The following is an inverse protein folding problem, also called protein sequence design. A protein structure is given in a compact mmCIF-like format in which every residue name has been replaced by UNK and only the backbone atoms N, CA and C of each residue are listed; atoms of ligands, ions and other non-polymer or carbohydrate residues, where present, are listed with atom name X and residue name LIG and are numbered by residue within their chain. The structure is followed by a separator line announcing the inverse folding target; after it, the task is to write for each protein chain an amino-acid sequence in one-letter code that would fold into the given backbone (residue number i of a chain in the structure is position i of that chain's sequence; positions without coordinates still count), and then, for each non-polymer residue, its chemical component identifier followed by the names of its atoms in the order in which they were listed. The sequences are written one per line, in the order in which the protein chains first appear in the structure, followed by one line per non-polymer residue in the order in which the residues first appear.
data_IF_893519000530
#
_entry.id   IF_893519000530
#
_cell.length_a   1.000
_cell.length_b   1.000
_cell.length_c   1.000
_cell.angle_alpha   90.00
_cell.angle_beta   90.00
_cell.angle_gamma   90.00
#
_symmetry.space_group_name_H-M   'P 1'
#
loop_
_entity.id
_entity.type
_entity.pdbx_description
1 polymer ?
#
# COMPACT_ATOMS: atom_id res chain seq x y z
N UNK A 1 -22.66 6.27 -16.93
CA UNK A 1 -22.82 6.99 -15.67
C UNK A 1 -21.93 7.87 -15.17
N UNK A 2 -22.09 8.79 -14.81
CA UNK A 2 -21.06 9.54 -14.44
C UNK A 2 -20.83 9.42 -13.31
N UNK A 3 -19.05 9.41 -13.42
CA UNK A 3 -18.43 8.66 -11.68
C UNK A 3 -18.85 9.95 -11.12
N UNK A 4 -19.39 9.04 -9.72
CA UNK A 4 -19.93 9.81 -8.50
C UNK A 4 -19.06 9.90 -7.57
N UNK A 5 -18.54 11.27 -7.46
CA UNK A 5 -16.81 11.21 -6.28
C UNK A 5 -17.39 11.41 -5.37
N UNK A 6 -18.40 11.79 -4.71
CA UNK A 6 -18.65 12.48 -3.10
C UNK A 6 -19.10 10.44 -2.84
N UNK A 7 -19.40 9.50 -3.29
CA UNK A 7 -19.83 8.46 -2.66
C UNK A 7 -18.58 7.64 -2.70
N UNK A 8 -17.69 7.66 -3.76
CA UNK A 8 -16.16 7.31 -3.23
C UNK A 8 -15.45 8.01 -2.03
N UNK A 9 -15.75 9.15 -2.20
CA UNK A 9 -14.87 10.11 -0.87
C UNK A 9 -15.55 9.66 0.40
N UNK A 10 -17.14 9.61 0.48
CA UNK A 10 -17.49 8.75 1.55
C UNK A 10 -17.25 7.23 1.89
N UNK A 11 -16.88 6.72 1.12
CA UNK A 11 -16.21 5.43 1.49
C UNK A 11 -15.31 5.32 1.67
N UNK A 12 -14.31 6.06 1.02
CA UNK A 12 -13.07 6.14 1.39
C UNK A 12 -12.32 6.51 2.76
N UNK A 13 -13.46 7.85 3.51
CA UNK A 13 -13.10 8.40 4.72
C UNK A 13 -13.82 6.64 5.55
N UNK A 14 -14.64 5.94 5.43
CA UNK A 14 -15.17 5.36 6.33
C UNK A 14 -14.12 3.96 6.22
N UNK A 15 -13.67 3.46 5.41
CA UNK A 15 -12.69 2.47 5.26
C UNK A 15 -11.07 2.94 6.08
N UNK A 16 -10.96 4.49 5.96
CA UNK A 16 -9.79 4.96 7.11
C UNK A 16 -10.20 4.94 8.38
N UNK A 17 -11.20 4.83 9.23
CA UNK A 17 -12.32 5.28 10.27
C UNK A 17 -12.04 3.28 10.57
N UNK A 18 -12.64 2.29 9.72
CA UNK A 18 -12.73 0.91 10.26
C UNK A 18 -10.97 0.44 10.11
N UNK A 19 -10.10 0.75 9.09
CA UNK A 19 -8.71 -0.18 9.32
C UNK A 19 -8.21 0.80 10.69
N UNK A 20 -8.34 1.73 10.85
CA UNK A 20 -7.58 2.60 12.00
C UNK A 20 -8.16 2.04 13.40
N UNK A 21 -9.55 2.12 13.53
CA UNK A 21 -10.30 0.82 14.56
C UNK A 21 -9.92 -0.29 14.50
N UNK A 22 -9.78 -1.09 13.50
CA UNK A 22 -9.38 -2.69 13.82
C UNK A 22 -8.07 -2.72 14.17
N UNK A 23 -6.84 -2.15 13.49
CA UNK A 23 -5.58 -1.98 13.92
C UNK A 23 -5.23 -1.27 15.68
N UNK A 24 -6.06 -0.50 16.04
CA UNK A 24 -6.18 -0.61 17.29
C UNK A 24 -6.91 -1.62 18.31
N UNK A 25 -7.50 -2.10 17.87
CA UNK A 25 -8.39 -2.88 18.25
C UNK A 25 -6.86 -4.11 18.94
N UNK A 26 -6.27 -4.75 17.73
CA UNK A 26 -5.09 -5.63 17.73
C UNK A 26 -3.73 -5.27 18.46
N UNK A 27 -3.77 -3.55 18.70
CA UNK A 27 -2.35 -2.80 19.28
C UNK A 27 -2.64 -2.74 20.59
N UNK A 28 -3.79 -1.93 20.70
CA UNK A 28 -4.06 -1.51 21.98
C UNK A 28 -3.19 -0.11 22.06
N UNK A 29 -3.13 0.26 21.16
CA UNK A 29 -2.52 2.26 20.99
C UNK A 29 -3.76 2.42 20.62
N UNK A 30 -3.19 4.11 19.89
CA UNK A 30 -4.64 5.21 19.02
C UNK A 30 -3.53 5.73 18.29
N UNK A 31 -4.43 6.04 17.10
CA UNK A 31 -3.64 6.80 16.28
C UNK A 31 -4.20 8.01 16.58
N UNK A 32 -3.02 9.25 16.36
CA UNK A 32 -3.19 10.57 16.40
C UNK A 32 -3.49 10.91 14.81
N UNK A 33 -4.54 12.08 14.78
CA UNK A 33 -4.94 12.52 13.61
C UNK A 33 -4.52 13.87 13.55
N UNK A 34 -4.32 14.00 12.20
CA UNK A 34 -3.47 15.31 11.44
C UNK A 34 -4.31 15.79 10.58
N UNK A 35 -5.28 17.15 10.95
CA UNK A 35 -5.36 17.33 9.37
C UNK A 35 -5.41 18.36 8.61
N UNK A 36 -5.16 18.20 7.39
CA UNK A 36 -4.27 19.30 6.85
C UNK A 36 -4.67 19.52 5.89
N UNK A 37 -4.58 21.04 4.97
CA UNK A 37 -5.28 21.40 3.76
C UNK A 37 -3.95 21.83 3.07
N UNK A 38 -4.37 21.51 1.26
CA UNK A 38 -3.39 21.31 0.34
C UNK A 38 -3.44 23.50 0.07
N UNK A 39 -2.78 24.48 0.01
CA UNK A 39 -2.97 25.90 -1.16
C UNK A 39 -3.55 25.30 -2.34
N UNK A 40 -3.24 24.83 -3.01
CA UNK A 40 -3.63 24.41 -4.42
C UNK A 40 -4.79 23.71 -4.53
N UNK A 41 -5.67 23.46 -3.42
CA UNK A 41 -7.18 22.35 -3.36
C UNK A 41 -6.84 21.47 -2.95
N UNK A 42 -7.92 21.25 -2.23
CA UNK A 42 -8.28 20.20 -1.25
C UNK A 42 -7.22 19.63 0.25
N UNK A 43 -7.05 18.88 0.62
CA UNK A 43 -6.32 18.45 1.69
C UNK A 43 -6.39 16.94 2.09
N UNK A 44 -6.53 16.61 3.48
CA UNK A 44 -6.44 15.09 4.06
C UNK A 44 -6.19 15.01 5.41
N UNK A 45 -5.98 13.57 5.70
CA UNK A 45 -6.25 13.10 6.78
C UNK A 45 -5.31 12.56 7.43
N UNK A 46 -4.11 12.36 7.73
CA UNK A 46 -3.18 11.62 8.41
C UNK A 46 -3.63 11.03 9.71
N UNK A 47 -3.46 9.99 9.44
CA UNK A 47 -3.18 9.01 10.88
C UNK A 47 -2.07 8.26 11.37
N UNK A 48 -1.35 8.30 12.34
CA UNK A 48 -0.25 7.84 12.64
C UNK A 48 -0.55 7.20 14.17
N UNK A 49 -0.18 5.86 14.37
CA UNK A 49 -0.08 5.02 15.55
C UNK A 49 1.70 4.96 15.51
N UNK A 50 2.17 5.00 16.32
CA UNK A 50 4.03 5.09 17.17
C UNK A 50 3.95 4.71 18.53
N UNK A 51 5.10 3.77 18.38
CA UNK A 51 5.45 2.94 19.74
C UNK A 51 4.25 1.77 20.27
N UNK A 52 3.43 1.31 19.54
CA UNK A 52 2.15 0.40 19.77
C UNK A 52 2.89 -0.94 20.38
N UNK A 53 1.99 -1.76 21.07
CA UNK A 53 1.99 -2.59 21.35
C UNK A 53 2.07 -3.61 20.49
N UNK A 54 1.61 -3.65 19.89
CA UNK A 54 2.49 -4.57 18.08
C UNK A 54 3.10 -3.79 17.11
N UNK A 55 2.62 -2.41 16.85
CA UNK A 55 2.86 -2.07 15.58
C UNK A 55 3.84 -1.24 16.04
N UNK A 56 5.25 -0.69 15.51
CA UNK A 56 5.96 0.16 16.13
C UNK A 56 5.78 1.41 15.45
N UNK A 57 5.53 1.57 14.31
CA UNK A 57 4.51 2.62 13.51
C UNK A 57 3.56 1.80 12.66
N UNK A 58 2.80 2.59 12.52
CA UNK A 58 1.69 2.53 11.42
C UNK A 58 1.01 3.77 11.29
N UNK A 59 0.67 3.98 10.17
CA UNK A 59 -0.02 5.08 9.56
C UNK A 59 -0.74 4.65 8.08
N UNK A 60 -2.22 5.96 7.84
CA UNK A 60 -3.01 5.12 7.66
C UNK A 60 -3.68 6.67 7.05
N UNK A 61 -3.10 7.08 5.76
CA UNK A 61 -3.45 8.57 5.65
C UNK A 61 -4.51 8.90 4.60
N UNK A 62 -5.61 9.48 4.31
CA UNK A 62 -6.43 9.80 3.78
C UNK A 62 -6.29 10.89 2.68
N UNK A 63 -6.37 11.46 1.24
CA UNK A 63 -6.53 12.82 0.41
C UNK A 63 -7.47 12.89 -0.15
N UNK A 64 -7.82 14.15 -0.52
CA UNK A 64 -8.15 13.87 -1.52
C UNK A 64 -8.10 15.35 -1.69
N UNK A 65 -7.13 15.85 -2.97
CA UNK A 65 -6.63 16.67 -3.79
C UNK A 65 -7.23 17.23 -5.22
N UNK A 66 -7.61 18.21 -5.01
CA UNK A 66 -7.86 18.49 -6.72
C UNK A 66 -7.19 20.36 -7.26
N UNK A 67 -7.54 20.56 -8.45
CA UNK A 67 -6.97 21.37 -9.34
C UNK A 67 -7.68 22.22 -10.62
N UNK A 68 -6.85 23.04 -11.10
CA UNK A 68 -7.67 23.36 -12.31
C UNK A 68 -6.75 22.84 -13.63
N UNK A 69 -5.87 22.76 -13.22
CA UNK A 69 -5.08 21.85 -14.51
C UNK A 69 -3.95 20.78 -13.75
N UNK A 70 -3.79 19.99 -14.63
CA UNK A 70 -2.53 18.93 -14.39
C UNK A 70 -1.33 19.37 -14.70
N UNK A 71 0.06 19.07 -13.45
CA UNK A 71 1.43 19.29 -13.88
C UNK A 71 1.67 18.75 -15.26
N UNK A 72 2.53 19.73 -15.47
CA UNK A 72 3.07 19.31 -17.35
C UNK A 72 3.75 17.78 -17.10
N UNK A 73 4.50 17.22 -15.91
CA UNK A 73 5.20 16.17 -16.25
C UNK A 73 3.60 15.03 -16.31
N UNK A 74 2.45 15.42 -15.75
CA UNK A 74 1.38 14.01 -15.92
C UNK A 74 1.05 14.65 -16.89
N UNK A 75 0.80 15.03 -17.73
CA UNK A 75 0.22 15.80 -19.23
C UNK A 75 1.30 15.11 -20.63
N UNK A 76 2.52 15.45 -19.97
CA UNK A 76 3.82 14.91 -20.87
C UNK A 76 3.53 13.30 -21.33
N UNK A 77 2.52 12.59 -20.63
CA UNK A 77 2.56 10.79 -20.91
C UNK A 77 0.94 10.55 -20.88
N UNK A 78 0.02 11.59 -20.89
CA UNK A 78 -1.44 11.82 -21.15
C UNK A 78 -2.06 12.68 -21.34
N UNK A 79 -1.70 13.14 -22.89
CA UNK A 79 -2.36 14.40 -23.68
C UNK A 79 -3.78 14.76 -23.19
N UNK A 80 -4.48 13.85 -23.80
CA UNK A 80 -6.06 13.84 -23.00
C UNK A 80 -6.49 14.76 -21.70
N UNK A 81 -5.32 14.80 -20.23
CA UNK A 81 -5.47 15.40 -19.69
C UNK A 81 -5.40 17.09 -19.63
N UNK A 82 -4.80 17.35 -20.82
CA UNK A 82 -4.63 18.73 -20.93
C UNK A 82 -5.40 19.60 -21.09
N UNK A 83 -5.23 20.88 -20.12
CA UNK A 83 -6.44 21.61 -19.99
C UNK A 83 -7.68 21.17 -19.50
N UNK A 84 -8.06 19.95 -18.61
CA UNK A 84 -8.51 19.16 -17.46
C UNK A 84 -8.36 19.98 -16.27
N UNK A 85 -9.76 20.08 -15.26
CA UNK A 85 -9.40 19.92 -14.08
C UNK A 85 -9.17 18.77 -13.27
N UNK A 86 -9.13 18.55 -11.99
CA UNK A 86 -8.74 16.87 -11.76
C UNK A 86 -8.66 16.70 -10.15
N UNK A 87 -9.83 15.35 -9.89
CA UNK A 87 -9.62 15.30 -8.39
C UNK A 87 -8.86 13.98 -8.14
N UNK A 88 -8.37 13.99 -7.57
CA UNK A 88 -7.31 12.65 -6.77
C UNK A 88 -7.72 12.27 -5.14
N UNK A 89 -8.08 11.18 -4.97
CA UNK A 89 -8.30 10.92 -3.78
C UNK A 89 -7.84 9.15 -3.43
N UNK A 90 -7.79 8.83 -2.23
CA UNK A 90 -7.75 7.96 -1.80
C UNK A 90 -7.32 7.38 -0.46
N UNK A 91 -7.10 6.50 0.51
CA UNK A 91 -6.19 5.92 1.10
C UNK A 91 -5.19 5.19 1.22
N UNK A 92 -4.09 5.41 1.63
CA UNK A 92 -2.91 4.84 1.00
C UNK A 92 -2.28 4.64 3.00
N UNK A 93 -2.13 3.15 3.09
CA UNK A 93 -1.39 2.85 4.52
C UNK A 93 0.29 2.15 4.69
N UNK A 94 0.91 1.81 5.89
CA UNK A 94 2.05 1.64 6.06
C UNK A 94 2.23 0.84 7.45
N UNK A 95 1.94 -0.58 7.68
CA UNK A 95 2.21 -0.65 8.96
C UNK A 95 3.68 -1.65 9.31
N UNK A 96 4.63 -1.34 10.29
CA UNK A 96 5.45 -1.38 10.66
C UNK A 96 5.32 -2.71 11.84
N UNK A 97 5.07 -3.77 12.00
CA UNK A 97 4.67 -4.31 13.09
C UNK A 97 6.47 -4.13 14.21
N UNK A 98 6.38 -3.99 15.44
CA UNK A 98 7.69 -4.42 16.23
C UNK A 98 8.14 -5.52 16.34
N UNK A 99 7.50 -6.61 16.16
CA UNK A 99 7.85 -7.81 16.10
C UNK A 99 8.53 -8.74 14.71
N UNK A 100 9.96 -8.88 14.66
CA UNK A 100 10.45 -9.11 13.16
C UNK A 100 8.74 -10.63 13.05
N UNK A 101 8.95 -11.72 13.52
CA UNK A 101 8.32 -12.67 12.53
C UNK A 101 6.33 -11.83 12.23
N UNK A 102 5.81 -10.60 12.09
CA UNK A 102 4.80 -9.82 12.28
C UNK A 102 5.25 -9.26 10.47
N UNK A 103 4.82 -9.86 9.59
CA UNK A 103 5.46 -8.58 8.33
C UNK A 103 4.84 -7.22 8.54
N UNK A 104 5.87 -6.54 7.83
CA UNK A 104 5.18 -5.36 7.20
C UNK A 104 4.27 -5.31 6.49
N UNK A 105 2.84 -4.70 6.02
CA UNK A 105 2.66 -4.24 5.19
C UNK A 105 1.78 -2.91 4.64
N UNK A 106 1.64 -3.62 3.05
CA UNK A 106 0.98 -1.99 2.29
C UNK A 106 -0.04 -2.19 1.93
N UNK A 107 -1.31 -0.88 2.00
CA UNK A 107 -2.10 -1.32 1.07
C UNK A 107 -2.29 0.69 0.33
N UNK A 108 -3.14 0.45 -0.33
CA UNK A 108 -3.73 1.78 -1.02
C UNK A 108 -5.03 1.16 -2.10
N UNK A 109 -5.68 2.30 -1.91
CA UNK A 109 -6.90 2.04 -3.49
C UNK A 109 -7.08 4.02 -3.20
N UNK A 110 -7.20 4.04 -4.57
CA UNK A 110 -7.34 5.74 -5.16
C UNK A 110 -8.25 5.74 -6.13
N UNK A 111 -8.89 6.78 -5.84
CA UNK A 111 -9.71 7.43 -7.16
C UNK A 111 -9.13 8.31 -8.07
N UNK A 112 -9.13 8.60 -9.31
CA UNK A 112 -8.53 10.03 -10.52
C UNK A 112 -9.91 9.93 -11.24
N UNK A 113 -10.30 11.49 -11.35
CA UNK A 113 -10.96 11.68 -12.23
C UNK A 113 -10.68 13.40 -12.93
N UNK A 114 -10.43 13.39 -14.38
CA UNK A 114 -10.72 14.52 -14.51
C UNK A 114 -11.40 14.95 -16.02
N UNK A 115 -11.77 16.56 -15.46
CA UNK A 115 -13.13 16.96 -16.35
C UNK A 115 -12.51 17.90 -17.14
N UNK A 116 -13.28 18.09 -18.46
CA UNK A 116 -13.15 19.50 -18.91
C UNK A 116 -14.63 19.60 -19.58
N UNK A 117 -15.51 20.80 -19.92
CA UNK A 117 -16.91 21.07 -20.02
C UNK A 117 -16.60 21.11 -21.44
N UNK A 118 -17.95 20.17 -22.15
CA UNK A 118 -18.23 19.67 -23.06
C UNK A 118 -17.43 18.09 -23.54
N UNK A 119 -16.84 17.76 -22.91
CA UNK A 119 -16.05 16.29 -23.21
C UNK A 119 -15.98 15.31 -21.70
N UNK A 120 -16.43 14.41 -22.40
CA UNK A 120 -16.69 13.30 -21.36
C UNK A 120 -15.54 13.01 -19.99
N UNK A 121 -15.79 12.63 -18.88
CA UNK A 121 -14.38 12.40 -18.00
C UNK A 121 -13.39 11.52 -18.36
N UNK A 122 -11.90 12.08 -17.83
CA UNK A 122 -11.09 10.84 -17.88
C UNK A 122 -11.21 10.36 -16.34
N UNK A 123 -10.92 8.75 -15.94
CA UNK A 123 -11.29 8.52 -14.83
C UNK A 123 -10.54 6.96 -14.95
N UNK A 124 -10.20 6.63 -13.46
CA UNK A 124 -9.79 5.04 -13.35
C UNK A 124 -9.96 5.23 -11.71
N UNK A 125 -9.52 4.08 -11.64
CA UNK A 125 -9.14 3.76 -10.16
C UNK A 125 -7.61 2.72 -10.30
N UNK A 126 -7.04 2.70 -8.65
CA UNK A 126 -6.29 2.30 -8.60
C UNK A 126 -5.68 1.76 -7.31
N UNK A 127 -4.76 0.55 -6.96
CA UNK A 127 -4.74 0.57 -5.67
C UNK A 127 -4.16 -0.87 -5.81
N UNK A 128 -4.29 -1.77 -4.54
CA UNK A 128 -3.83 -3.30 -4.46
C UNK A 128 -3.15 -3.08 -2.87
N UNK A 129 -2.98 -4.17 -2.18
CA UNK A 129 -1.88 -4.72 -1.24
C UNK A 129 -1.10 -5.18 -1.45
N UNK A 130 -0.06 -5.46 -0.51
CA UNK A 130 1.17 -6.20 -0.58
C UNK A 130 2.18 -6.30 0.88
N UNK A 131 2.68 -7.42 1.10
CA UNK A 131 3.22 -8.24 2.34
C UNK A 131 4.71 -8.64 2.27
N UNK A 132 4.88 -7.58 3.16
CA UNK A 132 6.74 -7.95 3.37
C UNK A 132 7.37 -8.82 4.62
N UNK A 133 7.82 -9.97 4.56
CA UNK A 133 7.57 -10.43 5.53
C UNK A 133 9.34 -10.52 5.86
N UNK A 134 9.81 -10.70 7.11
CA UNK A 134 11.24 -10.74 7.32
C UNK A 134 11.75 -12.31 7.99
N UNK A 135 10.62 -13.39 8.17
CA UNK A 135 10.73 -14.58 8.27
C UNK A 135 9.66 -15.21 7.69
N UNK A 136 9.71 -15.91 6.52
CA UNK A 136 8.75 -16.35 6.34
C UNK A 136 8.30 -17.92 6.54
N UNK A 137 6.52 -17.67 6.64
CA UNK A 137 5.74 -18.57 6.96
C UNK A 137 4.49 -18.79 5.83
N UNK A 138 4.78 -20.25 5.23
CA UNK A 138 4.02 -20.47 3.75
C UNK A 138 2.26 -20.47 4.55
N UNK A 139 1.67 -20.75 5.19
CA UNK A 139 0.44 -20.79 5.81
C UNK A 139 0.20 -19.15 5.98
N UNK A 140 1.02 -18.23 6.33
CA UNK A 140 0.44 -16.44 6.19
C UNK A 140 0.24 -16.47 4.65
N UNK A 141 1.76 -17.08 3.68
CA UNK A 141 1.61 -16.82 2.27
C UNK A 141 0.18 -17.05 1.89
N UNK A 142 -0.04 -18.41 2.15
CA UNK A 142 -1.41 -19.08 1.48
C UNK A 142 -2.44 -18.26 1.72
N UNK A 143 -2.40 -17.99 2.88
CA UNK A 143 -3.70 -17.13 3.84
C UNK A 143 -3.67 -15.80 2.88
N UNK A 144 -2.95 -15.57 3.14
CA UNK A 144 -2.65 -13.41 2.22
C UNK A 144 -2.99 -13.77 0.49
N UNK A 145 -3.02 -14.82 0.03
CA UNK A 145 -3.24 -14.50 -1.41
C UNK A 145 -4.11 -15.24 -1.48
N UNK A 146 -4.56 -16.50 -0.66
CA UNK A 146 -5.92 -16.61 -0.74
C UNK A 146 -7.25 -15.48 -0.65
N UNK A 147 -6.91 -15.01 0.20
CA UNK A 147 -8.00 -13.81 0.82
C UNK A 147 -7.89 -13.13 -0.48
N UNK A 148 -7.22 -13.07 -0.99
CA UNK A 148 -6.44 -11.91 -2.72
C UNK A 148 -7.41 -12.71 -3.43
N UNK A 149 -7.00 -13.53 -3.32
CA UNK A 149 -7.93 -14.77 -4.68
C UNK A 149 -9.23 -14.43 -4.56
N UNK A 150 -9.58 -14.80 -3.37
CA UNK A 150 -11.67 -14.69 -3.06
C UNK A 150 -11.92 -13.39 -3.04
N UNK A 151 -11.70 -12.48 -3.19
CA UNK A 151 -12.12 -11.27 -3.37
C UNK A 151 -11.97 -10.51 -4.86
N UNK A 152 -11.04 -11.45 -5.32
CA UNK A 152 -11.30 -10.90 -6.84
C UNK A 152 -12.42 -12.34 -7.63
N UNK A 153 -12.47 -13.21 -7.30
CA UNK A 153 -13.02 -13.82 -7.95
C UNK A 153 -14.50 -13.60 -7.98
N UNK A 154 -15.87 -12.53 -7.71
CA UNK A 154 -16.50 -12.23 -8.11
C UNK A 154 -16.66 -11.44 -9.62
N UNK A 155 -15.23 -11.04 -9.99
CA UNK A 155 -15.04 -9.64 -10.60
C UNK A 155 -14.77 -10.64 -12.20
N UNK A 156 -14.30 -11.73 -12.03
CA UNK A 156 -13.46 -12.64 -13.11
C UNK A 156 -12.48 -12.92 -12.68
N UNK A 157 -12.15 -14.68 -13.37
CA UNK A 157 -11.07 -15.16 -13.30
C UNK A 157 -9.55 -15.15 -13.25
N UNK A 158 -9.67 -13.76 -14.52
CA UNK A 158 -8.26 -13.73 -14.59
C UNK A 158 -7.47 -11.95 -13.80
N UNK A 159 -8.89 -11.98 -13.10
CA UNK A 159 -8.39 -10.65 -11.79
C UNK A 159 -7.70 -10.80 -11.30
N UNK A 160 -7.28 -11.85 -10.48
CA UNK A 160 -6.14 -12.36 -9.65
C UNK A 160 -5.01 -12.50 -10.39
N UNK A 161 -4.85 -13.35 -11.57
CA UNK A 161 -3.73 -13.62 -11.99
C UNK A 161 -2.75 -12.38 -12.21
N UNK A 162 -4.01 -11.32 -13.22
CA UNK A 162 -3.24 -10.55 -13.71
C UNK A 162 -2.87 -9.45 -12.67
N UNK A 163 -3.37 -9.28 -11.26
CA UNK A 163 -2.94 -8.19 -10.79
C UNK A 163 -2.04 -8.84 -9.43
N UNK A 164 -2.01 -9.72 -9.25
CA UNK A 164 -0.73 -10.76 -8.48
C UNK A 164 0.29 -10.78 -9.64
N UNK A 165 0.43 -10.63 -10.65
CA UNK A 165 1.32 -10.95 -11.44
C UNK A 165 2.40 -9.40 -11.74
N UNK A 166 1.44 -8.14 -11.86
CA UNK A 166 1.29 -6.77 -11.72
C UNK A 166 2.79 -6.42 -10.47
N UNK A 167 1.82 -6.91 -9.30
CA UNK A 167 2.38 -6.80 -7.86
C UNK A 167 3.78 -7.65 -8.07
N UNK A 168 3.93 -8.29 -8.52
CA UNK A 168 5.55 -8.89 -8.20
C UNK A 168 6.10 -8.47 -9.48
N UNK A 169 6.31 -7.79 -10.42
CA UNK A 169 6.46 -6.67 -11.45
C UNK A 169 6.74 -5.28 -10.81
N UNK A 170 5.53 -5.30 -10.24
CA UNK A 170 6.14 -3.43 -9.27
C UNK A 170 6.71 -3.45 -8.43
N UNK A 171 6.59 -4.10 -7.33
CA UNK A 171 7.72 -4.45 -6.36
C UNK A 171 8.43 -5.03 -6.15
N UNK A 172 9.66 -4.55 -7.23
CA UNK A 172 10.86 -5.07 -7.64
C UNK A 172 11.71 -4.48 -7.29
N UNK A 173 13.07 -4.62 -6.91
CA UNK A 173 14.20 -3.75 -5.94
C UNK A 173 15.13 -3.96 -6.82
N UNK A 174 15.56 -3.43 -9.01
CA UNK A 174 15.96 -3.81 -9.43
C UNK A 174 17.48 -4.07 -9.38
N UNK A 175 18.27 -3.05 -8.34
CA UNK A 175 19.41 -2.80 -8.38
C UNK A 175 20.07 -4.21 -7.18
N UNK A 176 18.92 -4.96 -6.57
CA UNK A 176 18.79 -5.83 -5.56
C UNK A 176 19.15 -7.08 -6.19
N UNK A 177 18.33 -7.19 -8.01
CA UNK A 177 17.40 -8.18 -8.07
C UNK A 177 16.65 -9.41 -6.83
N UNK A 178 15.77 -7.99 -6.77
CA UNK A 178 15.24 -8.94 -5.46
C UNK A 178 13.68 -8.73 -5.34
N UNK A 179 12.91 -8.85 -4.96
CA UNK A 179 11.37 -9.03 -4.36
C UNK A 179 11.21 -7.89 -3.49
N UNK A 180 10.40 -6.79 -3.16
CA UNK A 180 10.56 -6.39 -1.77
C UNK A 180 9.54 -7.30 -0.64
N UNK A 181 8.76 -8.09 -1.11
CA UNK A 181 8.23 -8.92 -0.62
C UNK A 181 7.81 -10.15 -1.19
N UNK A 182 6.38 -10.54 -0.77
CA UNK A 182 5.66 -11.93 -1.23
C UNK A 182 4.39 -11.40 -2.11
N UNK A 183 4.38 -10.05 -2.33
CA UNK A 183 2.89 -9.66 -3.29
C UNK A 183 1.97 -9.56 -2.73
N UNK A 184 0.90 -9.61 -3.13
CA UNK A 184 -0.70 -9.22 -3.51
C UNK A 184 -1.26 -9.11 -4.69
N UNK A 185 -1.93 -8.03 -4.25
CA UNK A 185 -2.59 -7.60 -5.29
C UNK A 185 -2.05 -5.94 -5.52
N UNK A 186 -1.85 -5.37 -7.28
CA UNK A 186 -1.39 -4.40 -7.78
C UNK A 186 -2.36 -4.16 -9.11
N UNK A 187 -3.10 -2.65 -8.93
CA UNK A 187 -3.77 -2.20 -9.89
C UNK A 187 -3.42 -0.85 -10.52
N UNK A 188 -3.81 -0.38 -11.28
CA UNK A 188 -3.86 0.81 -12.24
C UNK A 188 -4.75 0.76 -13.34
N UNK A 189 -5.13 2.24 -13.74
CA UNK A 189 -5.78 2.14 -15.25
C UNK A 189 -6.78 1.49 -15.03
N UNK A 190 -7.30 1.34 -14.14
CA UNK A 190 -8.97 0.29 -13.46
C UNK A 190 -10.07 1.60 -14.20
N UNK A 191 -10.46 1.39 -15.74
CA UNK A 191 -11.66 2.20 -15.48
C UNK A 191 -12.56 1.15 -16.75
N UNK A 192 -13.00 -0.33 -16.54
CA UNK A 192 -13.44 -1.23 -17.60
C UNK A 192 -14.11 -2.20 -16.08
N UNK A 193 -15.41 -2.52 -16.82
CA UNK A 193 -16.18 -1.98 -17.90
C UNK A 193 -16.79 -0.99 -17.44
N UNK A 194 -17.17 -0.49 -16.29
CA UNK A 194 -17.81 1.01 -15.82
C UNK A 194 -17.81 1.17 -14.60
N UNK A 195 -17.84 2.28 -14.18
CA UNK A 195 -17.58 2.87 -12.55
C UNK A 195 -18.05 2.28 -11.81
N UNK A 196 -19.29 1.50 -11.68
CA UNK A 196 -19.76 0.78 -10.45
C UNK A 196 -19.09 -0.61 -10.04
N UNK A 197 -18.93 -1.37 -11.58
CA UNK A 197 -17.77 -1.94 -11.40
C UNK A 197 -16.66 -2.19 -10.57
N UNK A 198 -15.91 -1.09 -11.40
CA UNK A 198 -14.46 -0.64 -10.77
C UNK A 198 -14.36 -0.44 -9.13
N UNK A 199 -15.78 0.30 -8.76
CA UNK A 199 -16.04 0.97 -7.87
C UNK A 199 -16.03 0.32 -6.74
N UNK A 200 -16.85 -1.09 -7.03
CA UNK A 200 -17.23 -2.33 -5.95
C UNK A 200 -16.03 -3.06 -6.07
N UNK A 201 -15.23 -3.35 -6.83
CA UNK A 201 -13.22 -4.05 -6.89
C UNK A 201 -12.66 -3.09 -5.63
N UNK A 202 -12.53 -1.98 -5.74
CA UNK A 202 -11.53 -1.13 -5.12
C UNK A 202 -12.21 -1.24 -3.71
N UNK A 203 -13.20 -1.58 -3.62
CA UNK A 203 -13.97 -1.73 -1.95
C UNK A 203 -13.21 -3.06 -1.66
N UNK A 204 -13.89 -3.90 -2.37
CA UNK A 204 -13.46 -5.69 -2.32
C UNK A 204 -12.40 -5.62 -1.56
N UNK A 205 -11.00 -5.04 -2.79
CA UNK A 205 -9.79 -4.56 -2.15
C UNK A 205 -9.41 -4.03 -1.04
N UNK A 206 -10.19 -2.79 -0.83
CA UNK A 206 -9.90 -1.92 0.55
C UNK A 206 -10.07 -2.76 1.83
N UNK A 207 -11.40 -3.61 1.90
CA UNK A 207 -12.13 -4.25 3.12
C UNK A 207 -11.46 -5.09 2.88
N UNK A 208 -10.82 -6.10 1.91
CA UNK A 208 -10.59 -7.25 1.70
C UNK A 208 -9.02 -7.06 2.50
N UNK A 209 -8.09 -5.99 2.76
CA UNK A 209 -6.81 -5.55 3.23
C UNK A 209 -6.90 -6.33 4.89
N UNK A 210 -7.39 -6.01 5.88
CA UNK A 210 -7.69 -5.96 7.50
C UNK A 210 -8.21 -7.76 7.44
N UNK A 211 -8.49 -8.32 6.60
CA UNK A 211 -9.37 -9.93 6.40
C UNK A 211 -8.03 -10.54 5.95
N UNK A 212 -7.26 -10.00 5.38
CA UNK A 212 -5.95 -10.51 5.21
C UNK A 212 -4.83 -10.22 5.78
N UNK A 213 -4.82 -9.24 6.28
CA UNK A 213 -3.71 -9.03 6.98
C UNK A 213 -3.79 -9.31 8.87
N UNK A 214 -4.77 -8.81 9.91
CA UNK A 214 -5.03 -9.45 10.85
C UNK A 214 -4.87 -10.97 11.45
N UNK A 215 -5.31 -11.81 10.64
CA UNK A 215 -4.88 -12.73 11.73
C UNK A 215 -3.87 -13.33 10.81
N UNK A 216 -2.90 -13.02 10.46
CA UNK A 216 -1.22 -13.23 10.72
C UNK A 216 -0.91 -12.29 11.38
N UNK A 217 -1.09 -11.38 11.73
CA UNK A 217 -0.57 -10.33 13.34
C UNK A 217 -1.36 -11.15 14.24
N UNK A 218 -2.12 -11.96 14.33
CA UNK A 218 -2.59 -12.23 15.93
C UNK A 218 -1.87 -13.54 15.50
N UNK A 219 -1.57 -14.34 14.94
CA UNK A 219 -0.79 -15.43 14.51
C UNK A 219 0.72 -15.46 15.31
N UNK A 220 1.08 -14.02 14.64
CA UNK A 220 2.71 -13.97 14.83
C UNK A 220 3.59 -13.19 16.34
N UNK A 221 2.42 -12.24 16.41
CA UNK A 221 2.21 -11.04 17.43
C UNK A 221 3.07 -11.46 18.93
N UNK A 222 2.68 -12.87 19.50
CA UNK A 222 3.30 -13.32 20.42
C UNK A 222 4.68 -14.04 20.44
N UNK A 223 5.18 -14.29 19.09
CA UNK A 223 6.22 -14.93 19.35
C UNK A 223 7.38 -14.97 19.87
N UNK A 224 8.21 -14.99 20.45
CA UNK A 224 9.07 -14.69 21.05
C UNK A 224 10.20 -14.54 20.04
N UNK A 225 10.94 -13.34 20.24
CA UNK A 225 12.61 -12.97 19.52
C UNK A 225 13.20 -12.32 20.04
N UNK A 226 14.34 -12.56 19.49
CA UNK A 226 15.91 -11.72 20.20
C UNK A 226 16.67 -10.75 19.38
N UNK A 227 17.71 -10.36 19.57
CA UNK A 227 18.47 -9.11 18.94
C UNK A 227 18.73 -9.15 17.70
N UNK A 228 19.10 -10.85 17.39
CA UNK A 228 19.71 -11.43 16.08
C UNK A 228 18.35 -11.33 14.97
N UNK A 229 17.18 -11.36 15.59
CA UNK A 229 15.99 -10.96 14.55
C UNK A 229 15.72 -9.71 14.67
N UNK A 230 15.64 -9.47 15.70
CA UNK A 230 15.42 -7.64 15.44
C UNK A 230 16.66 -7.44 14.33
N UNK A 231 17.88 -7.23 14.35
CA UNK A 231 18.11 -6.55 13.66
C UNK A 231 18.64 -7.01 11.99
N UNK A 232 18.09 -8.21 11.98
CA UNK A 232 17.69 -9.18 10.69
C UNK A 232 16.20 -7.87 10.21
N UNK A 233 15.48 -7.96 10.82
CA UNK A 233 14.36 -6.88 10.75
C UNK A 233 14.83 -5.48 10.20
N UNK A 234 15.51 -4.70 10.83
CA UNK A 234 16.06 -3.45 11.02
C UNK A 234 17.23 -3.55 9.30
N UNK A 235 18.22 -4.53 9.29
CA UNK A 235 18.12 -4.66 8.06
C UNK A 235 17.33 -4.64 6.88
N UNK A 236 15.99 -5.83 6.78
CA UNK A 236 15.47 -6.04 5.89
C UNK A 236 14.32 -4.38 5.39
N UNK A 237 14.08 -3.61 6.85
CA UNK A 237 13.38 -2.52 6.63
C UNK A 237 14.28 -1.43 6.11
N UNK A 238 15.85 -1.55 5.68
CA UNK A 238 16.89 -0.80 4.80
C UNK A 238 15.87 -1.05 3.32
N UNK A 239 16.14 -2.11 2.86
CA UNK A 239 15.24 -2.47 1.38
C UNK A 239 14.03 -1.99 1.36
N UNK A 240 12.94 -1.99 2.28
CA UNK A 240 11.59 -1.24 2.36
C UNK A 240 12.06 0.38 1.58
N UNK A 241 13.04 1.26 2.45
CA UNK A 241 13.68 2.21 2.64
C UNK A 241 13.65 2.31 0.82
N UNK A 242 14.63 1.81 0.22
CA UNK A 242 15.19 1.37 -1.08
C UNK A 242 14.51 1.14 -2.10
N UNK A 243 13.76 0.47 -2.10
CA UNK A 243 12.19 0.75 -2.75
C UNK A 243 11.44 2.13 -2.78
N UNK A 244 10.63 2.58 -1.48
CA UNK A 244 10.17 3.43 -1.41
C UNK A 244 10.91 4.73 -2.02
N UNK A 245 12.09 4.99 -1.63
CA UNK A 245 13.44 6.43 -1.95
C UNK A 245 13.53 6.24 -3.88
N UNK A 246 13.49 4.98 -3.94
CA UNK A 246 14.59 5.08 -5.31
C UNK A 246 13.06 4.59 -6.76
N UNK A 247 12.41 3.99 -6.54
CA UNK A 247 11.36 3.10 -7.39
C UNK A 247 10.31 3.17 -7.24
N UNK A 248 9.36 3.67 -5.83
CA UNK A 248 7.77 3.83 -6.26
C UNK A 248 7.60 5.49 -6.55
N UNK A 249 6.66 5.32 -7.55
CA UNK A 249 6.52 6.03 -8.13
C UNK A 249 5.60 7.04 -7.34
N UNK A 250 4.82 6.41 -6.53
CA UNK A 250 3.75 7.44 -5.87
C UNK A 250 4.67 8.29 -5.09
N UNK A 251 5.77 7.52 -4.03
CA UNK A 251 6.54 8.52 -3.42
C UNK A 251 7.46 9.83 -4.18
N UNK A 252 7.89 9.58 -5.31
CA UNK A 252 8.94 10.03 -5.87
C UNK A 252 7.93 11.47 -6.44
N UNK A 253 6.69 11.12 -7.26
CA UNK A 253 5.45 11.72 -7.45
C UNK A 253 5.38 12.72 -6.36
N UNK A 254 4.95 12.54 -5.31
CA UNK A 254 4.36 13.37 -4.12
C UNK A 254 5.32 14.36 -3.78
N UNK A 255 6.60 13.70 -3.62
CA UNK A 255 7.76 14.65 -3.09
C UNK A 255 8.33 15.63 -4.35
N UNK A 256 8.01 15.24 -5.55
CA UNK A 256 8.79 16.30 -6.66
C UNK A 256 7.72 17.47 -7.08
N UNK A 257 6.03 17.00 -7.07
CA UNK A 257 5.44 18.01 -6.83
C UNK A 257 4.39 18.77 -5.65
N UNK A 258 5.52 18.77 -4.47
CA UNK A 258 4.99 19.50 -3.22
C UNK A 258 3.76 19.05 -2.22
N UNK A 259 3.39 17.71 -2.51
CA UNK A 259 2.54 17.52 -1.64
C UNK A 259 3.59 17.35 -0.12
N UNK A 260 2.55 16.95 0.81
CA UNK A 260 2.85 17.04 2.30
C UNK A 260 4.08 16.06 2.54
N UNK A 261 5.33 16.03 2.41
CA UNK A 261 6.72 15.59 3.03
C UNK A 261 6.03 14.31 4.14
N UNK A 262 5.80 14.52 5.41
CA UNK A 262 5.18 14.21 6.58
C UNK A 262 4.32 13.05 6.35
N UNK A 263 3.19 12.92 5.22
CA UNK A 263 2.62 12.35 5.06
C UNK A 263 2.55 10.95 3.59
N UNK A 264 3.77 11.52 3.08
CA UNK A 264 4.64 10.75 2.03
C UNK A 264 5.40 9.68 2.68
N UNK A 265 6.19 10.65 3.73
CA UNK A 265 7.13 9.76 4.28
C UNK A 265 6.71 8.39 5.71
N UNK A 266 5.29 9.05 5.84
CA UNK A 266 4.93 7.81 6.91
C UNK A 266 4.86 6.67 6.72
N UNK A 267 5.45 6.08 5.32
CA UNK A 267 5.59 4.61 4.31
C UNK A 267 7.15 4.51 5.28
N UNK A 268 7.66 5.08 5.82
CA UNK A 268 9.41 4.89 5.88
C UNK A 268 9.25 4.31 7.82
N UNK A 269 9.69 2.92 7.77
CA UNK A 269 9.98 2.38 9.15
C UNK A 269 10.70 3.44 9.80
N UNK A 270 10.22 2.87 11.39
CA UNK A 270 11.00 4.13 12.31
C UNK A 270 12.61 3.95 12.41
N UNK A 271 12.78 2.80 12.42
CA UNK A 271 14.15 2.47 12.56
C UNK A 271 14.55 1.52 11.34
N UNK A 272 16.04 1.68 10.99
CA UNK A 272 16.38 0.75 10.24
C UNK A 272 18.04 0.48 9.86
N UNK A 273 18.51 -0.20 9.20
CA UNK A 273 20.24 -0.95 9.43
C UNK A 273 20.67 -0.93 8.03
N UNK A 274 21.72 -0.31 7.87
CA UNK A 274 22.44 -0.71 6.66
C UNK A 274 23.73 -0.91 7.10
N UNK A 275 24.17 -2.67 6.33
CA UNK A 275 25.23 -3.03 7.05
C UNK A 275 25.92 -3.21 5.60
N UNK A 276 27.74 -3.02 5.51
CA UNK A 276 28.49 -2.69 3.80
C UNK A 276 28.15 -4.82 3.90
N UNK A 277 28.03 -5.03 2.65
CA UNK A 277 27.96 -6.58 1.99
C UNK A 277 27.71 -7.50 3.36
N UNK A 278 26.57 -7.35 4.05
CA UNK A 278 26.00 -7.98 5.17
C UNK A 278 25.71 -9.58 4.04
N UNK A 279 25.45 -10.71 4.37
CA UNK A 279 24.83 -11.78 3.92
C UNK A 279 23.97 -12.54 5.41
N UNK A 280 23.54 -13.26 5.28
CA UNK A 280 22.68 -14.29 6.76
C UNK A 280 23.78 -14.99 6.29
N UNK A 281 23.79 -15.44 7.51
CA UNK A 281 24.63 -17.02 7.87
C UNK A 281 23.75 -18.02 7.04
N UNK A 282 24.36 -19.37 6.00
CA UNK A 282 24.08 -20.02 5.28
C UNK A 282 23.06 -21.07 6.52
N UNK A 283 21.83 -21.15 5.96
CA UNK A 283 20.97 -22.75 6.52
C UNK A 283 20.50 -21.38 7.52
N UNK A 284 20.59 -20.43 8.09
CA UNK A 284 19.40 -19.70 8.87
C UNK A 284 18.46 -19.79 8.45
N UNK A 285 17.09 -19.57 9.65
CA UNK A 285 16.14 -18.85 9.18
C UNK A 285 15.99 -17.39 8.13
N UNK A 286 17.20 -16.38 8.58
CA UNK A 286 17.12 -15.18 7.71
C UNK A 286 17.59 -15.47 6.19
N UNK A 287 18.63 -16.56 5.81
CA UNK A 287 19.19 -16.65 4.76
C UNK A 287 17.82 -17.42 3.66
N UNK A 288 16.83 -17.92 4.73
CA UNK A 288 15.68 -18.89 3.91
C UNK A 288 14.37 -17.34 3.02
N UNK A 289 15.12 -16.35 3.74
CA UNK A 289 14.11 -15.27 3.11
C UNK A 289 14.32 -14.95 1.76
N UNK A 290 15.47 -15.29 1.17
CA UNK A 290 15.79 -14.69 -0.29
C UNK A 290 14.93 -15.41 -0.77
N UNK A 291 14.86 -17.12 -0.50
CA UNK A 291 14.25 -18.05 -1.80
C UNK A 291 12.70 -17.82 -1.20
N UNK A 292 12.04 -17.24 -0.06
CA UNK A 292 10.85 -17.25 0.20
C UNK A 292 10.21 -16.27 -0.56
N UNK A 293 10.75 -14.73 -1.03
CA UNK A 293 10.41 -13.80 -1.45
C UNK A 293 10.00 -14.45 -2.83
N UNK A 294 11.18 -14.91 -3.68
CA UNK A 294 11.11 -15.32 -4.88
C UNK A 294 9.65 -15.22 -5.69
N UNK A 295 8.93 -14.94 -6.74
CA UNK A 295 8.07 -14.84 -7.35
C UNK A 295 7.41 -16.31 -7.34
N UNK A 296 6.01 -16.65 -6.53
CA UNK A 296 5.95 -17.82 -6.35
C UNK A 296 4.49 -17.98 -6.71
N UNK A 297 3.76 -19.01 -6.87
CA UNK A 297 2.45 -19.52 -6.84
C UNK A 297 1.85 -20.24 -5.70
N UNK A 298 1.40 -19.12 -4.84
CA UNK A 298 1.03 -19.81 -3.21
C UNK A 298 -0.15 -19.91 -3.22
N UNK A 299 -1.22 -20.32 -4.25
CA UNK A 299 -2.52 -20.81 -4.10
C UNK A 299 -2.54 -21.67 -5.76
#
# INVERSE_FOLDING_TARGET
MKPDVELVKRYLLQLQDHICQQLSAVDGGKFAEDSWQREGGGGGRSRVLRDGGVFEQAGVNFSHVHGDAMPASATAHRPELAGRSFEAMGVSLVVHPRNPYVPTSHANVRFFIAEKPGADPVWWFGGGFDLTPFYGFEEDAVHWHRTAFDLCAPFGDEVYPRYKKWCDDYFFIKHRHEQRGIGGLFFDDLNTPNFDHCFAFMQAVGDGYTAAYLPIVERRKALPYGERERNFQLYRRGRYVEFNLVWDRGTLFGLQTGGRTESILMSMPPLVRWEYDYQPEEGSPEAALSDFIKVKAWI
#
